data_IF_502432687264
#
_entry.id   IF_502432687264
#
_cell.length_a   1.000
_cell.length_b   1.000
_cell.length_c   1.000
_cell.angle_alpha   90.00
_cell.angle_beta   90.00
_cell.angle_gamma   90.00
#
_symmetry.space_group_name_H-M   'P 1'
#
loop_
_entity.id
_entity.type
_entity.pdbx_description
1 polymer ?
#
# COMPACT_ATOMS: atom_id res chain seq x y z
N UNK A 1 -3.83 -18.71 33.59
CA UNK A 1 -2.94 -17.86 32.46
C UNK A 1 -3.38 -16.53 33.00
N UNK A 2 -2.74 -16.09 34.25
CA UNK A 2 -3.65 -14.49 34.61
C UNK A 2 -3.31 -13.65 33.27
N UNK A 3 -3.76 -12.96 32.77
CA UNK A 3 -4.17 -11.65 31.50
C UNK A 3 -2.79 -11.02 31.87
N UNK A 4 -2.22 -10.69 32.87
CA UNK A 4 -0.88 -9.41 33.01
C UNK A 4 0.40 -9.84 32.64
N UNK A 5 0.58 -10.91 31.80
CA UNK A 5 2.04 -10.66 30.89
C UNK A 5 1.92 -11.12 29.63
N UNK A 6 1.35 -11.28 28.51
CA UNK A 6 1.50 -11.59 27.47
C UNK A 6 2.24 -10.09 27.00
N UNK A 7 3.25 -10.63 26.08
CA UNK A 7 3.97 -9.67 24.79
C UNK A 7 2.78 -8.25 24.08
N UNK A 8 2.89 -7.03 24.58
CA UNK A 8 2.59 -6.72 23.87
C UNK A 8 2.65 -6.48 21.58
N UNK A 9 1.31 -6.31 21.36
CA UNK A 9 2.05 -6.54 20.27
C UNK A 9 0.70 -5.64 18.63
N UNK A 10 1.00 -5.07 17.96
CA UNK A 10 0.89 -5.03 16.79
C UNK A 10 0.67 -5.53 15.82
N UNK A 11 -0.54 -5.86 14.56
CA UNK A 11 -1.03 -6.57 13.31
C UNK A 11 -1.57 -5.83 12.61
N UNK A 12 -0.84 -5.93 11.13
CA UNK A 12 -1.70 -5.67 9.96
C UNK A 12 -2.24 -6.66 8.97
N UNK A 13 -3.57 -6.08 8.83
CA UNK A 13 -4.38 -7.23 8.02
C UNK A 13 -4.61 -6.48 6.76
N UNK A 14 -4.56 -7.15 5.58
CA UNK A 14 -4.78 -6.34 4.65
C UNK A 14 -4.66 -7.05 2.98
N UNK A 15 -4.28 -6.09 2.06
CA UNK A 15 -3.75 -6.41 0.71
C UNK A 15 -1.95 -6.19 0.76
N UNK A 16 -1.58 -6.02 -0.77
CA UNK A 16 -0.51 -5.67 -1.46
C UNK A 16 0.08 -3.99 -0.96
N UNK A 17 -0.71 -3.13 -0.54
CA UNK A 17 -0.39 -2.25 0.26
C UNK A 17 0.26 -1.92 1.71
N UNK A 18 -0.23 -2.52 2.24
CA UNK A 18 -0.02 -2.41 3.80
C UNK A 18 1.17 -3.99 3.80
N UNK A 19 0.62 -5.14 3.17
CA UNK A 19 1.95 -6.01 2.89
C UNK A 19 3.70 -5.72 2.96
N UNK A 20 3.56 -4.33 2.41
CA UNK A 20 4.89 -4.04 1.81
C UNK A 20 5.32 -4.36 0.66
N UNK A 21 4.30 -4.77 -0.11
CA UNK A 21 5.30 -5.23 -1.55
C UNK A 21 5.21 -4.13 -2.47
N UNK A 22 6.30 -4.28 -3.28
CA UNK A 22 7.33 -3.14 -3.90
C UNK A 22 8.39 -2.20 -3.06
N UNK A 23 8.39 -2.68 -1.62
CA UNK A 23 9.28 -2.76 -0.49
C UNK A 23 10.70 -3.18 -0.73
N UNK A 24 10.76 -3.79 -1.87
CA UNK A 24 12.35 -4.04 -2.58
C UNK A 24 12.97 -2.91 -2.95
N UNK A 25 12.17 -1.85 -3.46
CA UNK A 25 12.84 -0.78 -4.19
C UNK A 25 13.36 0.18 -3.37
N UNK A 26 14.54 1.13 -3.04
CA UNK A 26 14.69 2.51 -2.69
C UNK A 26 14.90 3.05 -4.25
N UNK A 27 13.29 3.74 -4.71
CA UNK A 27 13.35 4.66 -5.81
C UNK A 27 13.50 3.95 -7.09
N UNK A 28 13.47 4.25 -8.42
CA UNK A 28 13.13 3.64 -9.61
C UNK A 28 14.79 3.95 -10.52
N UNK A 29 15.42 2.81 -10.99
CA UNK A 29 16.32 3.30 -11.87
C UNK A 29 16.34 2.75 -13.30
N UNK A 30 16.49 2.79 -14.54
CA UNK A 30 16.24 2.69 -15.93
C UNK A 30 17.92 1.47 -16.11
N UNK A 31 18.66 1.39 -15.10
CA UNK A 31 19.88 0.05 -15.08
C UNK A 31 19.22 -1.05 -14.69
N UNK A 32 19.15 -2.23 -15.46
CA UNK A 32 18.40 -3.51 -15.07
C UNK A 32 19.67 -4.61 -15.10
N UNK A 33 20.45 -4.34 -14.60
CA UNK A 33 21.98 -4.90 -14.28
C UNK A 33 22.50 -4.74 -12.73
N UNK A 34 23.10 -5.28 -11.98
CA UNK A 34 24.05 -4.86 -11.28
C UNK A 34 22.87 -4.49 -9.84
N UNK A 35 23.10 -3.83 -9.12
CA UNK A 35 22.46 -3.29 -8.08
C UNK A 35 21.16 -2.31 -8.56
N UNK A 36 21.27 -2.39 -10.59
CA UNK A 36 20.45 -1.28 -10.81
C UNK A 36 20.50 -0.09 -10.03
N UNK A 37 21.65 0.79 -9.97
CA UNK A 37 21.89 1.76 -9.31
C UNK A 37 21.67 1.90 -7.92
N UNK A 38 21.98 1.25 -7.53
CA UNK A 38 21.58 1.14 -5.79
C UNK A 38 19.89 0.68 -5.64
N UNK A 39 19.26 0.76 -6.53
CA UNK A 39 17.71 0.75 -5.94
C UNK A 39 17.66 -0.83 -5.33
N UNK A 40 18.10 -2.01 -5.63
CA UNK A 40 17.42 -2.98 -5.64
C UNK A 40 18.19 -3.86 -4.32
N UNK A 41 17.38 -3.76 -3.03
CA UNK A 41 17.71 -4.15 -1.70
C UNK A 41 18.02 -5.80 -1.81
N UNK A 42 17.35 -6.35 -2.90
CA UNK A 42 18.14 -7.70 -3.22
C UNK A 42 18.86 -7.89 -3.39
N UNK A 43 20.15 -7.16 -4.36
CA UNK A 43 20.94 -7.73 -4.89
C UNK A 43 22.10 -8.08 -3.89
N UNK A 44 23.06 -9.36 -4.42
CA UNK A 44 23.59 -9.73 -3.85
C UNK A 44 25.08 -9.95 -4.42
N UNK A 45 25.51 -8.91 -5.56
CA UNK A 45 26.41 -9.04 -6.40
C UNK A 45 26.53 -9.73 -7.11
N UNK A 46 27.16 -9.42 -8.66
CA UNK A 46 27.48 -10.44 -9.69
C UNK A 46 25.52 -9.77 -10.69
N UNK A 47 25.50 -10.93 -10.98
CA UNK A 47 24.19 -11.48 -11.39
C UNK A 47 23.07 -11.96 -9.81
N UNK A 48 23.57 -11.86 -8.87
CA UNK A 48 22.83 -12.89 -7.82
C UNK A 48 21.88 -11.80 -7.10
N UNK A 49 20.89 -12.20 -6.69
CA UNK A 49 19.31 -11.91 -6.17
C UNK A 49 18.98 -12.43 -4.70
N UNK A 50 18.79 -12.21 -3.82
CA UNK A 50 17.66 -12.83 -2.76
C UNK A 50 16.49 -11.74 -2.60
N UNK A 51 15.64 -12.19 -3.11
CA UNK A 51 14.19 -11.15 -2.72
C UNK A 51 13.47 -11.60 -0.82
N UNK A 52 14.04 -13.22 -0.89
CA UNK A 52 13.76 -13.56 0.32
C UNK A 52 14.15 -12.37 1.65
N UNK A 53 15.50 -11.86 1.48
CA UNK A 53 16.13 -11.10 2.39
C UNK A 53 14.95 -9.62 2.60
N UNK A 54 14.03 -9.60 1.33
CA UNK A 54 13.00 -8.31 1.94
C UNK A 54 11.54 -8.71 2.43
N UNK A 55 11.18 -9.91 1.58
CA UNK A 55 10.14 -10.25 1.82
C UNK A 55 10.14 -11.62 2.97
N UNK A 56 10.86 -12.10 3.50
CA UNK A 56 11.26 -13.36 3.83
C UNK A 56 10.79 -14.88 3.19
N UNK A 57 9.90 -15.62 3.92
CA UNK A 57 9.39 -16.69 3.24
C UNK A 57 8.00 -16.51 2.57
N UNK A 58 7.14 -14.91 2.65
CA UNK A 58 6.14 -14.47 2.04
C UNK A 58 6.43 -14.31 0.40
N UNK A 59 7.59 -14.17 0.26
CA UNK A 59 7.85 -14.52 -1.09
C UNK A 59 7.71 -15.21 -1.86
N UNK A 60 7.59 -16.47 -1.60
CA UNK A 60 7.25 -17.45 -2.08
C UNK A 60 6.42 -18.13 -2.28
N UNK A 61 4.99 -17.97 -1.60
CA UNK A 61 3.57 -18.13 -1.95
C UNK A 61 3.22 -16.83 -2.84
N UNK A 62 3.82 -15.44 -2.66
CA UNK A 62 3.75 -14.45 -3.02
C UNK A 62 3.12 -13.48 -2.21
N UNK A 63 2.53 -13.40 -1.02
CA UNK A 63 2.42 -12.64 -0.51
C UNK A 63 2.91 -11.41 0.15
N UNK A 64 4.51 -11.41 -0.22
CA UNK A 64 4.98 -10.13 -0.41
C UNK A 64 5.14 -9.14 0.72
N UNK A 65 5.44 -10.20 2.19
CA UNK A 65 5.50 -9.45 2.96
C UNK A 65 6.68 -8.70 3.62
N UNK A 66 7.22 -7.43 3.03
CA UNK A 66 8.04 -6.64 3.41
C UNK A 66 8.69 -6.51 5.13
N UNK A 67 10.13 -6.75 5.13
CA UNK A 67 10.83 -5.98 6.38
C UNK A 67 10.70 -4.64 6.35
N UNK A 68 9.97 -3.84 5.78
CA UNK A 68 10.30 -2.21 5.99
C UNK A 68 8.29 -1.69 5.32
N UNK A 69 7.49 -2.88 5.37
CA UNK A 69 5.87 -2.38 5.59
C UNK A 69 5.95 -1.86 6.74
N UNK A 70 5.06 -1.11 6.68
CA UNK A 70 4.40 -0.05 7.37
C UNK A 70 4.59 -0.67 9.20
N UNK A 71 3.75 -1.67 9.73
CA UNK A 71 3.68 -1.60 10.84
C UNK A 71 5.54 -2.29 11.51
N UNK A 72 6.38 -2.60 10.74
CA UNK A 72 7.69 -3.17 10.58
C UNK A 72 8.65 -2.25 10.82
N UNK A 73 8.72 -1.01 10.13
CA UNK A 73 9.15 -0.13 9.64
C UNK A 73 8.86 1.39 10.74
N UNK A 74 8.15 1.62 11.91
CA UNK A 74 7.45 2.43 12.69
C UNK A 74 7.97 2.46 13.81
N UNK A 75 8.32 2.92 14.97
CA UNK A 75 8.90 2.91 15.97
C UNK A 75 7.88 3.27 17.52
N UNK A 76 6.47 2.27 16.89
CA UNK A 76 5.19 1.95 17.68
C UNK A 76 6.08 1.04 18.91
N UNK A 77 6.28 1.51 20.45
CA UNK A 77 6.95 0.48 21.62
C UNK A 77 5.87 -0.52 21.78
N UNK A 78 6.27 -1.57 21.09
CA UNK A 78 5.16 -2.62 21.42
C UNK A 78 6.50 -4.16 21.22
N UNK A 79 6.41 -5.62 21.74
CA UNK A 79 7.27 -6.41 22.12
C UNK A 79 7.30 -7.09 20.66
N UNK A 80 6.30 -7.20 19.98
CA UNK A 80 6.03 -7.72 18.92
C UNK A 80 5.53 -7.19 17.80
N UNK A 81 5.80 -7.46 16.65
CA UNK A 81 4.60 -7.04 14.78
C UNK A 81 4.44 -7.87 14.64
N UNK A 82 2.91 -7.76 13.72
CA UNK A 82 2.97 -9.39 12.82
C UNK A 82 2.46 -8.54 11.46
N UNK A 83 2.61 -9.29 10.60
CA UNK A 83 2.50 -8.92 9.43
C UNK A 83 1.43 -9.92 8.37
N UNK A 84 0.36 -9.72 8.97
CA UNK A 84 -0.71 -11.06 8.32
C UNK A 84 -1.17 -10.55 6.98
N UNK A 85 -0.82 -9.44 6.42
CA UNK A 85 -1.64 -8.85 5.34
C UNK A 85 -0.62 -9.70 3.99
N UNK A 86 -1.72 -9.69 2.85
CA UNK A 86 -1.09 -10.78 1.83
C UNK A 86 -1.37 -10.16 0.44
N UNK A 87 -0.18 -10.18 -0.33
CA UNK A 87 -0.13 -9.42 -2.04
C UNK A 87 -1.26 -9.70 -2.69
N UNK A 88 -2.49 -9.48 -3.27
CA UNK A 88 -3.69 -9.76 -3.81
C UNK A 88 -5.03 -10.17 -2.96
N UNK A 89 -4.75 -9.71 -1.82
CA UNK A 89 -5.64 -10.44 -0.91
C UNK A 89 -7.28 -9.42 -1.18
N UNK A 90 -8.13 -9.87 -1.32
CA UNK A 90 -9.99 -9.48 -1.26
C UNK A 90 -10.68 -9.33 0.29
N UNK A 91 -11.43 -8.48 0.66
CA UNK A 91 -11.81 -8.58 1.82
C UNK A 91 -12.38 -10.49 2.45
N UNK A 92 -12.97 -11.36 1.27
CA UNK A 92 -13.17 -12.69 1.22
C UNK A 92 -11.98 -12.85 1.93
N UNK A 93 -10.49 -12.84 1.68
CA UNK A 93 -9.39 -13.19 2.33
C UNK A 93 -9.22 -13.05 3.79
N UNK A 94 -9.66 -12.09 4.16
CA UNK A 94 -9.80 -11.48 5.47
C UNK A 94 -10.52 -12.17 6.56
N UNK A 95 -12.07 -12.13 6.00
CA UNK A 95 -13.08 -13.14 6.64
C UNK A 95 -12.68 -14.54 7.14
N UNK A 96 -13.20 -15.06 8.24
CA UNK A 96 -13.00 -16.11 8.83
C UNK A 96 -14.03 -16.96 8.05
N UNK A 97 -13.74 -18.42 7.71
CA UNK A 97 -14.46 -19.51 7.11
C UNK A 97 -15.98 -18.90 7.24
N UNK A 98 -16.05 -19.18 8.80
CA UNK A 98 -17.70 -18.89 9.45
C UNK A 98 -18.10 -17.36 8.80
N UNK A 99 -17.89 -16.55 8.17
CA UNK A 99 -18.42 -15.42 7.61
C UNK A 99 -17.96 -15.66 6.24
N UNK A 100 -17.78 -16.60 5.74
CA UNK A 100 -17.99 -16.73 4.08
C UNK A 100 -16.58 -16.60 3.57
N UNK A 101 -15.39 -16.34 4.13
CA UNK A 101 -14.34 -16.33 3.67
C UNK A 101 -13.93 -17.11 3.36
N UNK A 102 -12.20 -17.42 2.52
CA UNK A 102 -11.52 -18.85 2.17
C UNK A 102 -9.80 -17.89 2.56
N UNK A 103 -9.50 -19.30 2.67
CA UNK A 103 -7.96 -19.35 2.22
C UNK A 103 -7.32 -18.38 1.00
N UNK A 104 -5.86 -18.32 1.37
CA UNK A 104 -5.46 -17.66 0.02
C UNK A 104 -3.84 -17.87 0.20
N UNK A 105 -3.48 -18.19 -0.99
CA UNK A 105 -1.93 -18.44 -1.91
C UNK A 105 -1.18 -19.59 -0.22
N UNK A 106 -2.55 -20.59 0.14
CA UNK A 106 -1.92 -21.35 1.06
C UNK A 106 -2.10 -21.08 2.10
N UNK A 107 -2.92 -20.03 3.20
CA UNK A 107 -2.56 -19.71 3.87
C UNK A 107 -4.53 -19.59 4.40
N UNK A 108 -4.32 -19.85 5.48
CA UNK A 108 -5.88 -19.21 6.31
C UNK A 108 -6.10 -17.86 6.39
N UNK A 109 -7.47 -17.52 6.20
CA UNK A 109 -8.07 -16.05 6.38
C UNK A 109 -7.29 -15.52 7.61
N UNK A 110 -6.98 -13.95 7.11
CA UNK A 110 -6.06 -12.81 8.03
C UNK A 110 -6.76 -12.83 9.53
N UNK A 111 -7.84 -12.83 9.32
CA UNK A 111 -9.02 -12.61 10.51
C UNK A 111 -8.42 -14.31 11.81
N UNK A 112 -8.72 -15.42 11.06
CA UNK A 112 -8.53 -16.48 11.72
C UNK A 112 -6.94 -16.69 11.93
N UNK A 113 -6.10 -16.02 11.61
CA UNK A 113 -4.71 -15.95 11.62
C UNK A 113 -4.20 -15.18 13.31
N UNK A 114 -4.86 -14.27 12.49
CA UNK A 114 -5.54 -12.73 14.17
C UNK A 114 -5.85 -13.78 15.31
N UNK A 115 -6.80 -14.15 15.08
CA UNK A 115 -6.75 -15.11 16.27
C UNK A 115 -5.89 -15.89 17.12
N UNK A 116 -5.09 -16.53 16.57
CA UNK A 116 -3.48 -17.22 17.26
C UNK A 116 -2.97 -15.94 17.91
N UNK A 117 -2.85 -14.94 16.96
CA UNK A 117 -1.72 -13.81 17.18
C UNK A 117 -2.42 -13.48 18.91
N UNK A 118 -3.98 -13.28 18.68
CA UNK A 118 -4.08 -12.59 20.25
C UNK A 118 -4.42 -13.66 21.16
N UNK A 119 -4.35 -15.36 20.78
CA UNK A 119 -4.12 -16.56 22.11
C UNK A 119 -2.94 -15.36 23.12
N UNK A 120 -1.88 -15.29 22.13
CA UNK A 120 -0.28 -15.52 22.74
C UNK A 120 -0.08 -13.72 22.99
N UNK A 121 -0.80 -13.04 22.92
CA UNK A 121 -0.17 -11.32 22.54
C UNK A 121 -1.19 -10.91 23.24
N UNK A 122 -0.86 -9.48 23.92
CA UNK A 122 -1.65 -8.13 24.17
C UNK A 122 -1.81 -7.16 23.12
N UNK A 123 -2.65 -7.61 22.51
CA UNK A 123 -2.73 -6.60 20.65
C UNK A 123 -2.98 -5.31 21.48
N UNK A 124 -2.28 -4.09 20.62
CA UNK A 124 -2.80 -2.41 21.15
C UNK A 124 -3.00 -2.00 19.95
N UNK A 125 -2.95 -2.84 18.64
CA UNK A 125 -3.04 -1.93 17.20
C UNK A 125 -3.85 -3.28 16.38
N UNK A 126 -4.55 -2.79 15.63
CA UNK A 126 -4.97 -3.73 14.47
C UNK A 126 -4.86 -2.60 13.01
N UNK A 127 -4.04 -2.22 12.20
CA UNK A 127 -3.78 -1.59 11.27
C UNK A 127 -4.80 -2.76 9.86
N UNK A 128 -5.38 -1.85 8.90
CA UNK A 128 -6.24 -2.87 8.25
C UNK A 128 -6.11 -1.79 6.83
N UNK A 129 -5.60 -2.02 5.85
CA UNK A 129 -5.62 -1.78 4.26
C UNK A 129 -6.26 -3.05 3.57
N UNK A 130 -7.61 -3.13 3.40
CA UNK A 130 -8.69 -3.46 2.13
C UNK A 130 -9.25 -2.81 1.42
N UNK A 131 -10.21 -3.72 0.18
CA UNK A 131 -11.10 -3.50 -0.45
C UNK A 131 -10.83 -3.00 -1.92
N UNK A 132 -9.29 -2.38 -2.39
CA UNK A 132 -8.58 -1.98 -3.45
C UNK A 132 -9.13 -3.42 -4.73
N UNK A 133 -8.52 -4.41 -4.11
CA UNK A 133 -8.85 -5.39 -4.93
C UNK A 133 -10.26 -6.15 -5.12
N UNK A 134 -11.68 -5.63 -4.10
CA UNK A 134 -12.69 -5.70 -4.74
C UNK A 134 -13.25 -4.78 -5.43
N UNK A 135 -12.93 -3.46 -5.57
CA UNK A 135 -13.10 -2.98 -6.53
C UNK A 135 -12.56 -2.74 -7.94
N UNK A 136 -11.94 -3.87 -8.24
CA UNK A 136 -10.98 -3.97 -9.21
C UNK A 136 -9.29 -3.70 -9.45
N UNK A 137 -9.79 -2.06 -9.02
CA UNK A 137 -8.06 -1.30 -9.66
C UNK A 137 -7.21 -1.95 -10.00
N UNK A 138 -6.53 -2.96 -9.60
CA UNK A 138 -5.95 -3.66 -10.89
C UNK A 138 -6.25 -3.71 -12.10
N UNK A 139 -7.13 -4.21 -12.51
CA UNK A 139 -7.66 -4.52 -14.17
C UNK A 139 -7.98 -3.17 -14.95
N UNK A 140 -8.44 -1.75 -14.19
CA UNK A 140 -8.55 -0.28 -14.43
C UNK A 140 -7.39 0.03 -14.58
N UNK A 141 -6.31 0.23 -13.70
CA UNK A 141 -4.89 0.58 -13.52
C UNK A 141 -4.46 -0.12 -15.16
N UNK A 142 -4.34 -1.40 -15.25
CA UNK A 142 -3.81 -2.19 -16.94
C UNK A 142 -4.82 -1.61 -18.03
N UNK A 143 -6.42 -1.16 -18.01
CA UNK A 143 -6.81 -0.84 -19.20
C UNK A 143 -6.18 0.47 -19.22
N UNK A 144 -5.75 1.31 -18.41
CA UNK A 144 -4.91 2.79 -18.33
C UNK A 144 -3.74 2.97 -19.03
N UNK A 145 -3.08 1.69 -18.64
CA UNK A 145 -1.78 1.63 -19.50
C UNK A 145 -1.87 1.12 -20.72
N UNK A 146 -2.71 0.06 -21.38
CA UNK A 146 -2.74 -1.02 -22.35
C UNK A 146 -3.58 0.75 -23.48
N UNK A 147 -4.62 1.27 -22.71
CA UNK A 147 -5.03 2.86 -23.61
C UNK A 147 -4.43 3.46 -23.81
N UNK A 148 -2.72 3.49 -22.99
CA UNK A 148 -1.93 4.81 -22.96
C UNK A 148 -0.79 4.15 -24.57
N UNK A 149 -0.65 2.88 -24.25
CA UNK A 149 0.54 2.24 -25.38
C UNK A 149 -0.25 1.94 -26.58
N UNK A 150 -1.99 1.47 -26.36
CA UNK A 150 -2.01 1.50 -27.48
C UNK A 150 -2.96 2.92 -28.04
N UNK A 151 -2.89 3.95 -28.30
CA UNK A 151 -3.27 4.83 -28.63
C UNK A 151 -2.20 6.09 -28.90
N UNK A 152 -2.88 6.89 -29.62
CA UNK A 152 -1.70 7.87 -30.25
C UNK A 152 -2.02 9.54 -29.74
N UNK A 153 -0.88 10.48 -29.45
CA UNK A 153 -1.45 11.55 -28.68
C UNK A 153 -2.82 12.35 -29.38
N UNK A 154 -3.11 12.28 -31.06
CA UNK A 154 -3.74 13.12 -31.92
C UNK A 154 -5.46 11.83 -31.68
N UNK A 155 -5.12 10.97 -31.11
CA UNK A 155 -7.15 10.24 -31.15
C UNK A 155 -6.32 8.70 -29.76
N UNK A 156 -6.20 9.53 -28.39
CA UNK A 156 -6.12 8.57 -27.34
C UNK A 156 -7.04 7.87 -26.51
N UNK A 157 -6.99 6.95 -25.83
CA UNK A 157 -7.95 5.97 -25.50
C UNK A 157 -7.65 6.49 -24.26
N UNK A 158 -8.34 6.60 -23.36
CA UNK A 158 -8.79 7.27 -21.85
C UNK A 158 -9.57 6.00 -21.86
N UNK A 159 -9.10 5.53 -20.16
CA UNK A 159 -9.82 4.80 -18.91
C UNK A 159 -10.67 5.56 -18.23
N UNK A 160 -10.52 6.89 -17.90
CA UNK A 160 -11.22 7.39 -16.91
C UNK A 160 -13.05 7.30 -16.94
N UNK A 161 -13.35 7.70 -17.65
CA UNK A 161 -14.95 7.34 -17.91
C UNK A 161 -15.26 6.26 -17.43
N UNK A 162 -14.77 4.91 -18.14
CA UNK A 162 -15.29 3.80 -17.76
C UNK A 162 -14.94 3.08 -16.45
N UNK A 163 -13.45 3.62 -15.83
CA UNK A 163 -13.34 3.25 -14.39
C UNK A 163 -13.82 4.44 -13.33
N UNK A 164 -14.00 5.35 -13.97
CA UNK A 164 -15.60 6.12 -13.02
C UNK A 164 -16.60 4.96 -12.50
N UNK A 165 -17.11 4.77 -14.08
CA UNK A 165 -19.02 3.94 -14.05
C UNK A 165 -18.41 2.62 -13.08
N UNK A 166 -17.22 1.91 -13.88
CA UNK A 166 -16.83 0.67 -12.72
C UNK A 166 -16.72 0.93 -11.02
N UNK A 167 -16.16 1.81 -10.65
CA UNK A 167 -15.73 2.40 -9.58
C UNK A 167 -17.27 2.72 -8.69
N UNK A 168 -18.09 3.48 -9.09
CA UNK A 168 -19.09 3.85 -8.76
C UNK A 168 -20.48 2.17 -8.55
N UNK A 169 -20.18 1.41 -9.13
CA UNK A 169 -20.94 0.32 -10.03
C UNK A 169 -20.57 -0.67 -8.64
N UNK A 170 -19.51 -0.76 -8.18
CA UNK A 170 -18.81 -1.83 -7.16
C UNK A 170 -18.60 -1.30 -6.05
N UNK A 171 -18.18 -0.08 -5.47
CA UNK A 171 -18.00 0.67 -4.38
C UNK A 171 -19.17 0.52 -3.31
N UNK A 172 -20.24 -0.07 -3.22
CA UNK A 172 -20.93 0.08 -1.92
C UNK A 172 -21.10 -1.48 -1.91
N UNK A 173 -21.20 -2.29 -2.70
CA UNK A 173 -20.52 -3.68 -2.04
C UNK A 173 -19.22 -4.27 -1.63
N UNK A 174 -18.29 -3.68 -2.33
CA UNK A 174 -16.57 -3.43 -1.61
C UNK A 174 -16.75 -2.78 0.18
N UNK A 175 -17.45 -1.64 0.19
CA UNK A 175 -17.43 -0.68 1.26
C UNK A 175 -18.53 -1.45 2.43
N UNK A 176 -19.30 -2.18 1.91
CA UNK A 176 -19.80 -3.05 2.86
C UNK A 176 -19.16 -4.31 3.46
N UNK A 177 -18.87 -4.68 2.38
CA UNK A 177 -17.72 -5.72 3.31
C UNK A 177 -16.37 -5.74 3.44
N UNK A 178 -16.11 -4.47 3.79
CA UNK A 178 -15.00 -4.09 4.51
C UNK A 178 -15.59 -3.22 6.14
N UNK A 179 -16.94 -3.40 5.83
CA UNK A 179 -17.61 -3.34 7.68
C UNK A 179 -17.89 -4.42 7.93
N UNK A 180 -18.23 -5.61 7.24
CA UNK A 180 -18.17 -6.75 7.64
C UNK A 180 -16.44 -7.17 7.95
N UNK A 181 -15.48 -6.95 7.59
CA UNK A 181 -14.37 -7.26 8.09
C UNK A 181 -14.08 -6.75 9.43
N UNK A 182 -14.54 -5.63 9.61
CA UNK A 182 -13.85 -4.98 10.72
C UNK A 182 -14.99 -5.13 11.98
N UNK A 183 -16.46 -6.01 11.63
CA UNK A 183 -16.96 -6.44 12.62
C UNK A 183 -16.73 -7.84 12.87
N UNK A 184 -16.21 -8.92 11.96
CA UNK A 184 -15.13 -9.78 12.18
C UNK A 184 -14.14 -9.58 13.16
N UNK A 185 -12.94 -8.99 13.05
CA UNK A 185 -11.84 -8.60 13.84
C UNK A 185 -12.65 -8.11 15.17
N UNK A 186 -13.65 -7.49 15.05
CA UNK A 186 -14.53 -6.99 16.81
C UNK A 186 -15.03 -8.67 17.23
N UNK A 187 -15.13 -9.57 16.86
CA UNK A 187 -15.76 -10.46 17.19
C UNK A 187 -14.60 -11.45 17.54
N UNK A 188 -13.33 -11.96 16.36
CA UNK A 188 -12.47 -12.35 17.28
C UNK A 188 -11.88 -12.00 18.24
N UNK A 189 -11.60 -10.86 18.44
CA UNK A 189 -10.77 -10.26 19.70
C UNK A 189 -11.34 -10.28 20.47
N UNK A 190 -12.94 -10.41 20.80
CA UNK A 190 -13.71 -10.67 21.87
C UNK A 190 -13.74 -11.82 21.97
N UNK A 191 -13.48 -12.73 21.11
CA UNK A 191 -14.02 -14.52 21.66
C UNK A 191 -12.53 -14.62 22.32
N UNK A 192 -11.18 -13.93 21.69
CA UNK A 192 -9.61 -14.06 22.30
C UNK A 192 -9.94 -13.04 23.68
N UNK A 193 -10.47 -12.87 24.68
CA UNK A 193 -10.81 -12.03 25.26
C UNK A 193 -9.79 -10.73 25.86
N UNK A 194 -10.42 -10.39 24.21
CA UNK A 194 -9.90 -8.43 24.21
C UNK A 194 -11.14 -7.49 24.50
N UNK A 195 -11.05 -6.76 25.14
CA UNK A 195 -12.08 -6.34 25.64
C UNK A 195 -11.89 -5.09 24.55
N UNK A 196 -12.92 -3.97 23.91
CA UNK A 196 -13.03 -3.21 22.92
C UNK A 196 -12.31 -2.02 22.79
N UNK A 197 -12.05 -1.54 24.55
CA UNK A 197 -11.54 -0.69 24.66
C UNK A 197 -9.63 -1.01 24.97
N UNK A 198 -9.18 -2.21 24.53
CA UNK A 198 -7.82 -2.83 24.98
C UNK A 198 -6.81 -2.23 23.72
N UNK A 199 -7.40 -2.10 22.85
CA UNK A 199 -6.81 -2.61 21.68
C UNK A 199 -7.50 -1.31 20.35
N UNK A 200 -7.04 -1.03 19.72
CA UNK A 200 -7.44 0.17 18.43
C UNK A 200 -7.59 -0.50 17.37
N UNK A 201 -8.72 -0.23 16.57
CA UNK A 201 -8.57 -0.56 14.81
C UNK A 201 -8.22 0.86 14.58
N UNK A 202 -7.54 0.95 12.94
CA UNK A 202 -7.42 1.76 12.27
C UNK A 202 -7.43 1.63 10.28
N UNK A 203 -8.70 1.38 10.00
CA UNK A 203 -8.80 1.59 9.09
C UNK A 203 -8.31 2.48 7.88
N UNK A 204 -7.35 2.32 6.52
CA UNK A 204 -6.57 3.15 5.98
C UNK A 204 -6.84 3.23 4.85
N UNK A 205 -6.65 4.45 3.75
CA UNK A 205 -7.02 4.67 2.53
C UNK A 205 -5.49 4.22 1.91
N UNK A 206 -5.34 4.34 0.77
CA UNK A 206 -4.85 4.32 -0.06
C UNK A 206 -3.63 5.60 -0.55
N UNK A 207 -2.31 5.53 -0.63
CA UNK A 207 -1.57 6.16 -0.80
C UNK A 207 -1.89 6.33 -2.78
N UNK A 208 -1.35 7.38 -3.65
CA UNK A 208 -1.58 7.59 -4.79
C UNK A 208 -0.41 7.57 -5.56
N UNK A 209 0.49 6.55 -5.91
CA UNK A 209 1.39 6.59 -6.89
C UNK A 209 1.73 6.83 -7.78
N UNK A 210 0.77 8.01 -8.84
CA UNK A 210 0.82 8.72 -9.82
C UNK A 210 0.51 10.09 -9.28
N UNK A 211 1.45 10.68 -9.77
CA UNK A 211 1.21 12.17 -9.45
C UNK A 211 -0.29 12.83 -11.12
N UNK A 212 -0.81 14.17 -10.71
CA UNK A 212 -1.72 14.97 -11.29
C UNK A 212 -0.67 15.23 -12.69
N UNK A 213 -1.68 15.53 -14.11
CA UNK A 213 -1.37 15.38 -15.24
C UNK A 213 -0.04 16.86 -15.03
N UNK A 214 -0.50 17.90 -14.56
CA UNK A 214 0.45 19.03 -14.09
C UNK A 214 1.89 18.69 -13.43
N UNK A 215 2.04 17.76 -12.71
CA UNK A 215 3.03 17.17 -12.08
C UNK A 215 3.89 16.42 -12.79
N UNK A 216 3.59 15.46 -13.91
CA UNK A 216 3.75 14.41 -14.61
C UNK A 216 5.05 14.82 -15.49
N UNK A 217 6.53 14.21 -15.10
CA UNK A 217 7.78 14.52 -15.50
C UNK A 217 8.25 14.74 -17.13
N UNK A 218 7.28 13.68 -17.34
CA UNK A 218 7.14 13.11 -18.76
C UNK A 218 5.80 14.12 -19.38
N UNK A 219 6.18 14.28 -21.20
CA UNK A 219 4.81 14.94 -22.07
C UNK A 219 3.60 12.94 -21.97
N UNK A 220 2.52 13.49 -21.75
CA UNK A 220 1.88 12.53 -22.50
C UNK A 220 1.97 12.24 -24.25
N UNK A 221 3.03 13.24 -24.84
CA UNK A 221 3.08 12.79 -25.95
C UNK A 221 4.64 12.36 -26.19
N UNK A 222 4.39 11.25 -26.89
CA UNK A 222 5.86 10.74 -26.98
C UNK A 222 6.57 9.27 -26.47
N UNK A 223 7.35 8.51 -26.03
CA UNK A 223 7.33 7.23 -25.47
C UNK A 223 7.52 7.30 -24.47
N UNK A 224 8.11 8.42 -23.76
CA UNK A 224 8.71 8.61 -22.84
C UNK A 224 8.29 8.05 -20.78
N UNK A 225 6.82 8.45 -20.55
CA UNK A 225 5.96 7.55 -20.20
C UNK A 225 6.56 5.81 -19.84
N UNK A 226 6.28 5.28 -21.09
CA UNK A 226 6.56 4.16 -20.69
C UNK A 226 7.93 3.81 -20.87
N UNK A 227 8.99 4.20 -22.22
CA UNK A 227 10.34 4.04 -21.90
C UNK A 227 11.40 4.13 -20.50
N UNK A 228 10.74 5.09 -20.30
CA UNK A 228 11.76 6.44 -19.27
C UNK A 228 11.43 5.67 -18.19
N UNK A 229 10.10 6.70 -17.51
CA UNK A 229 9.32 6.40 -16.60
C UNK A 229 8.49 5.54 -15.50
N UNK A 230 8.27 4.58 -16.89
CA UNK A 230 7.25 3.29 -16.38
C UNK A 230 6.07 3.88 -16.01
N UNK A 231 5.59 5.16 -15.96
CA UNK A 231 4.22 5.85 -15.98
C UNK A 231 3.38 5.65 -17.36
N UNK A 232 3.31 5.05 -18.14
CA UNK A 232 2.38 4.79 -19.09
C UNK A 232 0.88 4.98 -19.12
N UNK A 233 0.46 6.48 -18.95
CA UNK A 233 -0.93 7.39 -18.60
C UNK A 233 -1.40 8.62 -19.54
N UNK A 234 -2.26 8.60 -20.11
CA UNK A 234 -2.89 9.84 -20.26
C UNK A 234 -3.39 10.92 -19.63
N UNK A 235 -3.01 12.28 -19.35
CA UNK A 235 -3.01 13.50 -18.12
C UNK A 235 -4.43 13.46 -17.70
N UNK A 236 -5.55 13.11 -18.45
CA UNK A 236 -6.60 12.66 -17.62
C UNK A 236 -7.02 11.63 -17.34
N UNK A 237 -6.53 10.85 -17.45
CA UNK A 237 -6.17 9.31 -16.15
C UNK A 237 -5.61 9.65 -15.33
N UNK A 238 -4.60 10.03 -15.53
CA UNK A 238 -3.38 10.63 -14.40
C UNK A 238 -4.56 11.59 -13.69
N UNK A 239 -4.61 12.65 -13.47
CA UNK A 239 -5.86 13.27 -12.83
C UNK A 239 -6.90 13.16 -12.24
N UNK A 240 -8.01 12.18 -13.08
CA UNK A 240 -8.68 10.97 -12.68
C UNK A 240 -8.48 10.38 -11.27
N UNK A 241 -7.47 9.63 -11.98
CA UNK A 241 -6.53 8.60 -10.84
C UNK A 241 -6.55 9.30 -9.03
N UNK A 242 -5.88 10.74 -9.74
CA UNK A 242 -5.17 11.23 -8.19
C UNK A 242 -6.45 11.95 -7.57
N UNK A 243 -7.16 12.91 -8.08
CA UNK A 243 -8.45 13.77 -7.69
C UNK A 243 -9.71 13.07 -7.94
N UNK A 244 -9.83 11.98 -8.22
CA UNK A 244 -11.32 11.64 -8.25
C UNK A 244 -11.54 10.27 -7.73
N UNK A 245 -10.69 9.07 -8.21
CA UNK A 245 -10.72 7.90 -8.25
C UNK A 245 -10.20 7.51 -6.94
N UNK A 246 -8.86 7.81 -5.97
CA UNK A 246 -8.59 7.65 -4.64
C UNK A 246 -8.74 8.50 -4.04
N UNK A 247 -9.52 9.59 -4.09
CA UNK A 247 -10.21 10.04 -3.32
C UNK A 247 -11.82 9.75 -2.81
N UNK A 248 -12.50 9.91 -3.81
CA UNK A 248 -13.67 8.86 -3.83
C UNK A 248 -13.74 6.92 -2.72
N UNK A 249 -12.70 6.63 -3.04
CA UNK A 249 -11.91 5.30 -2.28
C UNK A 249 -11.80 5.95 -0.91
N UNK A 250 -10.86 6.65 -0.59
CA UNK A 250 -10.54 7.17 0.69
C UNK A 250 -11.90 8.01 1.45
N UNK A 251 -12.83 8.36 1.20
CA UNK A 251 -13.92 9.33 1.67
C UNK A 251 -15.13 7.79 2.00
N UNK A 252 -14.96 6.83 0.96
CA UNK A 252 -16.00 5.69 1.31
C UNK A 252 -14.98 4.78 2.40
N UNK A 253 -14.37 4.49 2.51
CA UNK A 253 -13.47 4.10 3.83
C UNK A 253 -13.33 4.77 4.75
N UNK A 254 -13.30 6.28 5.06
CA UNK A 254 -14.07 6.72 5.91
C UNK A 254 -15.24 7.16 6.25
N UNK A 255 -16.06 7.03 5.62
CA UNK A 255 -17.56 6.62 6.10
C UNK A 255 -17.84 5.48 6.74
N UNK A 256 -17.29 4.20 5.98
CA UNK A 256 -17.14 2.75 6.92
C UNK A 256 -16.42 3.05 8.35
N UNK A 257 -15.65 3.37 8.37
CA UNK A 257 -14.63 3.84 9.69
C UNK A 257 -15.07 4.84 10.83
N UNK A 258 -16.04 5.23 10.06
CA UNK A 258 -17.24 6.18 11.10
C UNK A 258 -18.37 5.68 11.06
N UNK A 259 -18.82 4.69 10.57
CA UNK A 259 -19.80 4.27 10.72
C UNK A 259 -19.80 2.63 11.69
N UNK A 260 -18.50 2.59 11.60
CA UNK A 260 -18.06 1.52 12.48
C UNK A 260 -17.63 1.72 14.03
N UNK A 261 -17.26 3.13 14.23
CA UNK A 261 -16.68 3.96 15.36
C UNK A 261 -14.83 3.25 15.65
N UNK A 262 -14.40 3.23 14.63
CA UNK A 262 -12.95 3.24 14.51
C UNK A 262 -12.23 4.06 14.02
N UNK A 263 -10.91 4.27 13.96
CA UNK A 263 -10.21 5.31 13.85
C UNK A 263 -9.53 5.25 11.65
N UNK A 264 -9.29 6.12 11.49
CA UNK A 264 -8.93 6.08 10.05
C UNK A 264 -7.73 7.00 9.86
N UNK A 265 -7.09 6.55 9.12
CA UNK A 265 -5.74 7.12 8.52
C UNK A 265 -5.83 7.18 7.17
N UNK A 266 -6.10 8.64 6.64
CA UNK A 266 -5.62 8.84 5.18
C UNK A 266 -4.45 8.63 4.55
N UNK A 267 -3.91 7.89 3.75
CA UNK A 267 -2.94 8.19 2.90
C UNK A 267 -3.04 8.57 1.60
N UNK A 268 -3.99 9.10 1.30
CA UNK A 268 -4.14 9.61 -0.05
C UNK A 268 -2.81 10.65 -0.95
N UNK A 269 -2.29 11.68 0.48
CA UNK A 269 -1.69 12.07 -0.32
C UNK A 269 -0.42 12.73 0.31
N UNK A 270 0.37 11.07 0.96
CA UNK A 270 1.58 10.57 1.62
C UNK A 270 2.73 10.69 0.59
N UNK A 271 1.92 10.23 -0.44
CA UNK A 271 3.25 10.52 -1.70
C UNK A 271 3.13 11.85 -2.68
N UNK A 272 2.62 12.65 -2.34
CA UNK A 272 2.34 14.08 -2.97
C UNK A 272 4.07 14.29 -3.25
N UNK A 273 3.96 14.50 -4.66
CA UNK A 273 5.89 14.91 -4.97
C UNK A 273 6.30 13.95 -4.95
N UNK A 274 6.45 12.75 -4.80
CA UNK A 274 7.01 11.59 -4.45
C UNK A 274 6.07 10.48 -5.63
N UNK A 275 5.63 10.08 -5.89
CA UNK A 275 5.17 9.48 -7.23
C UNK A 275 6.07 9.30 -7.80
N UNK A 276 5.46 8.16 -8.88
CA UNK A 276 6.16 7.25 -10.12
C UNK A 276 5.72 8.72 -11.24
N UNK A 277 7.12 9.31 -12.00
CA UNK A 277 7.25 10.34 -13.08
C UNK A 277 6.72 11.63 -12.27
N UNK A 278 6.53 12.02 -10.98
CA UNK A 278 6.62 13.33 -10.31
C UNK A 278 7.77 14.16 -10.80
N UNK A 279 7.78 15.45 -11.12
CA UNK A 279 8.60 16.54 -11.55
C UNK A 279 9.53 16.78 -10.46
N UNK A 280 9.04 16.30 -8.90
CA UNK A 280 9.74 16.19 -8.10
C UNK A 280 10.53 15.68 -7.38
N UNK A 281 10.66 14.19 -7.49
CA UNK A 281 11.76 13.20 -8.45
C UNK A 281 12.35 12.78 -9.16
N UNK A 282 13.30 12.44 -9.35
CA UNK A 282 14.05 11.51 -10.40
C UNK A 282 14.32 10.02 -10.73
N UNK A 283 14.81 9.59 -11.24
CA UNK A 283 15.63 8.30 -11.42
C UNK A 283 17.24 8.53 -10.77
N UNK A 284 17.29 7.09 -10.07
CA UNK A 284 18.34 6.48 -9.39
C UNK A 284 19.31 6.38 -10.91
N UNK A 285 20.49 7.00 -10.99
CA UNK A 285 21.56 6.50 -11.08
C UNK A 285 23.57 6.86 -11.06
N UNK A 286 24.43 6.63 -12.12
CA UNK A 286 25.46 6.55 -11.59
C UNK A 286 25.95 7.57 -10.64
N UNK A 287 25.54 8.66 -10.83
CA UNK A 287 25.67 10.46 -10.59
C UNK A 287 24.41 10.51 -8.85
N UNK A 288 23.44 9.91 -9.41
CA UNK A 288 22.36 10.19 -8.19
C UNK A 288 22.13 9.01 -8.06
N UNK A 289 22.57 8.93 -7.18
CA UNK A 289 22.12 7.12 -6.28
C UNK A 289 20.62 7.33 -5.52
N UNK A 290 19.95 6.39 -5.48
CA UNK A 290 18.91 6.80 -4.20
C UNK A 290 18.79 7.37 -3.30
N UNK A 291 17.55 8.41 -2.93
CA UNK A 291 17.66 8.95 -1.81
C UNK A 291 16.23 9.39 -1.59
N UNK A 292 16.08 9.54 0.06
CA UNK A 292 14.56 9.52 0.18
C UNK A 292 14.14 10.71 -0.07
N UNK A 293 14.80 11.97 -0.67
CA UNK A 293 14.70 13.38 -0.86
C UNK A 293 14.35 13.92 -2.35
N UNK A 294 14.82 12.65 -3.17
CA UNK A 294 14.68 12.67 -4.36
C UNK A 294 14.28 11.70 -4.86
N UNK A 295 14.54 10.43 -4.81
CA UNK A 295 13.68 9.12 -5.35
C UNK A 295 12.22 9.01 -5.41
N UNK A 296 11.77 8.68 -6.19
CA UNK A 296 10.42 8.32 -6.63
C UNK A 296 10.04 7.16 -4.98
N UNK A 297 8.94 7.51 -4.44
CA UNK A 297 8.37 6.54 -3.16
C UNK A 297 7.68 5.92 -3.35
N UNK A 298 7.20 5.29 -4.77
CA UNK A 298 6.32 4.19 -5.46
C UNK A 298 7.19 3.35 -6.32
N UNK A 299 7.48 2.23 -6.66
CA UNK A 299 7.83 1.46 -7.94
C UNK A 299 7.01 1.90 -8.95
N UNK A 300 8.06 1.97 -10.31
CA UNK A 300 7.29 2.00 -11.59
C UNK A 300 6.59 0.72 -12.20
N UNK A 301 6.46 1.00 -13.25
CA UNK A 301 5.74 0.23 -14.37
C UNK A 301 6.90 -0.87 -14.47
N UNK A 302 7.09 -2.21 -13.69
CA UNK A 302 8.09 -3.48 -14.75
C UNK A 302 7.17 -4.67 -15.02
N UNK A 303 7.46 -5.45 -16.07
CA UNK A 303 7.07 -6.45 -16.73
C UNK A 303 7.50 -7.46 -16.35
N UNK A 304 7.97 -8.21 -14.62
CA UNK A 304 8.41 -9.06 -14.46
C UNK A 304 10.35 -9.73 -14.66
N UNK A 305 10.66 -9.06 -16.08
CA UNK A 305 11.60 -9.85 -16.52
C UNK A 305 12.90 -9.66 -15.57
N UNK A 306 13.40 -8.19 -15.57
CA UNK A 306 14.81 -8.14 -15.25
C UNK A 306 14.25 -7.04 -14.03
N UNK A 307 13.75 -6.44 -13.63
CA UNK A 307 13.04 -5.67 -12.74
C UNK A 307 12.42 -5.42 -11.26
N UNK A 308 12.64 -6.83 -10.63
CA UNK A 308 11.89 -7.48 -9.93
C UNK A 308 10.54 -8.44 -10.70
N UNK A 309 9.56 -8.85 -9.63
CA UNK A 309 8.44 -9.28 -9.84
C UNK A 309 7.10 -8.04 -10.71
N UNK A 310 6.64 -8.57 -11.57
CA UNK A 310 5.13 -7.49 -11.97
C UNK A 310 4.77 -7.56 -10.73
N UNK A 311 4.12 -8.01 -10.10
CA UNK A 311 2.93 -7.31 -8.79
C UNK A 311 3.83 -6.68 -7.61
N UNK A 312 4.83 -6.08 -7.97
CA UNK A 312 5.54 -5.04 -7.03
C UNK A 312 5.25 -3.67 -7.66
N UNK A 313 4.99 -3.54 -8.94
CA UNK A 313 4.78 -2.36 -10.00
C UNK A 313 3.48 -1.55 -9.01
N UNK A 314 3.99 0.00 -8.82
CA UNK A 314 3.06 1.11 -8.38
C UNK A 314 2.40 0.39 -7.27
N UNK A 315 3.53 -0.04 -6.05
CA UNK A 315 3.08 -0.04 -4.44
C UNK A 315 3.91 0.85 -4.71
N UNK A 316 4.02 1.29 -2.85
CA UNK A 316 4.69 2.37 -2.04
C UNK A 316 5.81 1.02 -2.18
N UNK A 317 7.11 1.71 -2.66
CA UNK A 317 8.67 1.30 -2.40
C UNK A 317 9.42 1.65 -0.55
N UNK A 318 10.54 1.18 -0.66
CA UNK A 318 11.07 1.04 0.79
C UNK A 318 10.91 3.02 1.38
N UNK A 319 10.85 3.83 0.85
CA UNK A 319 10.66 5.06 1.39
C UNK A 319 9.28 5.28 1.49
N UNK A 320 8.33 4.72 0.70
CA UNK A 320 6.90 5.08 0.47
C UNK A 320 6.43 3.89 2.07
N UNK A 321 6.77 3.04 1.98
CA UNK A 321 6.68 2.10 3.55
C UNK A 321 7.02 1.79 4.43
N UNK A 322 8.56 3.03 4.30
CA UNK A 322 8.59 3.57 6.04
C UNK A 322 7.77 4.99 6.15
N UNK A 323 7.76 5.37 5.25
CA UNK A 323 6.14 7.39 4.98
C UNK A 323 5.03 6.24 5.99
N UNK A 324 4.93 5.82 5.49
CA UNK A 324 3.25 5.31 6.28
C UNK A 324 3.74 4.46 7.27
N UNK A 325 5.01 4.00 7.68
CA UNK A 325 5.32 3.78 9.24
C UNK A 325 5.53 4.55 9.82
N UNK A 326 5.87 5.62 9.51
CA UNK A 326 5.82 6.94 10.29
C UNK A 326 4.83 7.69 10.56
N UNK A 327 3.73 7.56 9.75
CA UNK A 327 2.56 7.86 9.78
C UNK A 327 1.46 7.08 10.55
N UNK A 328 2.05 5.90 10.57
CA UNK A 328 0.95 4.90 11.49
C UNK A 328 1.83 5.06 13.24
N UNK A 329 3.03 5.40 13.11
CA UNK A 329 4.08 5.73 15.18
C UNK A 329 3.12 7.50 15.02
N UNK A 330 2.62 8.54 14.14
CA UNK A 330 2.23 9.78 14.34
C UNK A 330 0.95 9.54 14.41
N UNK A 331 0.16 8.75 14.31
CA UNK A 331 -1.44 8.67 14.33
C UNK A 331 -1.61 7.71 15.72
N UNK A 332 -0.73 6.95 15.99
CA UNK A 332 -0.46 5.95 17.71
C UNK A 332 -0.71 6.49 18.47
N UNK A 333 0.76 7.88 18.47
CA UNK A 333 1.45 8.54 19.26
C UNK A 333 0.65 9.66 19.87
N UNK A 334 -0.46 10.19 18.37
CA UNK A 334 -1.42 11.62 18.74
C UNK A 334 -2.44 10.86 19.97
N UNK A 335 -3.10 9.22 19.67
CA UNK A 335 -4.48 8.67 20.62
C UNK A 335 -5.30 8.53 19.48
N UNK A 336 -6.33 8.22 19.76
CA UNK A 336 -7.62 7.86 18.85
C UNK A 336 -8.04 8.95 18.36
N UNK A 337 -8.46 8.55 17.31
CA UNK A 337 -8.83 9.94 16.15
C UNK A 337 -8.90 9.47 14.46
N UNK A 338 -9.18 10.55 13.44
CA UNK A 338 -9.19 10.65 11.94
C UNK A 338 -7.88 11.38 11.65
N UNK A 339 -6.67 11.03 11.12
CA UNK A 339 -5.73 11.65 10.54
C UNK A 339 -5.44 11.72 9.06
N UNK A 340 -4.89 12.53 8.66
CA UNK A 340 -4.19 12.76 7.22
C UNK A 340 -2.75 12.88 7.54
N UNK A 341 -2.33 11.55 6.35
CA UNK A 341 -1.18 11.92 6.09
C UNK A 341 -0.43 12.65 5.28
N UNK A 342 0.50 13.10 5.26
CA UNK A 342 1.57 14.09 4.43
C UNK A 342 2.87 13.99 4.39
N UNK A 343 3.49 14.26 3.35
CA UNK A 343 5.12 14.40 3.57
C UNK A 343 5.66 15.72 3.72
N UNK A 344 6.57 15.88 3.73
CA UNK A 344 7.48 16.89 3.82
C UNK A 344 8.13 17.55 3.00
N UNK A 345 8.00 18.42 1.74
CA UNK A 345 8.77 18.42 0.13
C UNK A 345 10.03 17.92 0.17
N UNK A 346 10.78 17.51 -0.36
CA UNK A 346 12.44 17.85 -0.48
C UNK A 346 12.77 17.06 0.70
N UNK A 347 11.89 16.58 1.85
CA UNK A 347 12.48 15.53 3.34
C UNK A 347 12.12 14.16 2.72
N UNK A 348 12.50 13.24 3.48
CA UNK A 348 12.54 12.45 3.53
C UNK A 348 11.07 11.24 4.58
N UNK A 349 11.16 10.45 4.57
CA UNK A 349 10.51 9.72 5.31
C UNK A 349 10.15 9.67 6.61
N UNK A 350 11.10 10.26 7.31
CA UNK A 350 10.88 10.68 8.82
C UNK A 350 10.37 12.10 9.21
N UNK A 351 9.96 12.91 8.01
CA UNK A 351 9.44 14.39 8.39
C UNK A 351 7.76 14.17 7.79
N UNK A 352 7.99 13.04 7.98
CA UNK A 352 6.30 12.72 7.32
C UNK A 352 5.08 13.58 8.80
N UNK A 353 4.10 14.22 8.62
CA UNK A 353 3.49 14.50 9.58
C UNK A 353 2.02 14.18 9.42
N UNK A 354 1.23 14.07 10.53
CA UNK A 354 -0.10 13.98 10.62
C UNK A 354 -1.03 15.21 10.80
N UNK A 355 -2.08 15.61 10.47
CA UNK A 355 -3.14 16.38 10.74
C UNK A 355 -4.17 15.81 11.48
N UNK A 356 -5.31 16.58 11.50
CA UNK A 356 -6.89 16.10 12.03
C UNK A 356 -7.53 16.44 10.86
N UNK A 357 -8.28 14.88 10.84
CA UNK A 357 -8.84 14.43 9.46
C UNK A 357 -10.41 15.12 10.02
#
# INVERSE_FOLDING_TARGET
MNAMNRPTAIVSLGDSYISGEGGRWFGNSNSFTGSRDGTDRAYRGGLSYDPRSVYGNSYDNGCNRSDVAEIMSNEIPVDRKFNLACSGAKTAHLLPHSAGGADFKGEAPQITQLAGVARENDIKLIAVSIGGNDLGFSPQFINCITGYIGSSSTNPLHCAGGSQDELHSRLPAAMERVGVVIHEIRRVMAENGKAPASYRIILQSYASVLPRASEARYSQSGSERTRVGGCPSWNEDLTWFRDLGISQIAEALRSVSSSQGIEFLDLQDLLEGREVCSIHTQLADANNPPSPETSEWARFLTLGMLQGQRDESMHPNAYGQQAAGKCLELAYTHGPGNFTCENTPGRGPRDVYVSER
#
